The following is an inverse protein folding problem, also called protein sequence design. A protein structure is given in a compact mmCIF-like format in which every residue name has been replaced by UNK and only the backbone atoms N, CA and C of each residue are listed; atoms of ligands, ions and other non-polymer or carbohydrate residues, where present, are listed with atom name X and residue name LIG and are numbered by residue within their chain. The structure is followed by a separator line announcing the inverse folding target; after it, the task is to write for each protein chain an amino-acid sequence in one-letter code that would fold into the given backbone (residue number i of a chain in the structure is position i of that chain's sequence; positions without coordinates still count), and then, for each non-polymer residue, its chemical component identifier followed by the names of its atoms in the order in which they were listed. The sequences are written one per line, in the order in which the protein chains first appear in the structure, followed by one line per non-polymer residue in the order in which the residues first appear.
data_IF_206140390469
#
_entry.id   IF_206140390469
#
_cell.length_a   1.000
_cell.length_b   1.000
_cell.length_c   1.000
_cell.angle_alpha   90.00
_cell.angle_beta   90.00
_cell.angle_gamma   90.00
#
_symmetry.space_group_name_H-M   'P 1'
#
loop_
_entity.id
_entity.type
_entity.pdbx_description
1 polymer ?
#
# COMPACT_ATOMS: atom_id res chain seq x y z
N UNK A 1 -5.40 25.94 29.39
CA UNK A 1 -4.68 25.01 29.07
C UNK A 1 -4.88 23.49 27.64
N UNK A 2 -5.86 23.31 27.57
CA UNK A 2 -6.39 22.19 26.45
C UNK A 2 -5.76 22.70 24.72
N UNK A 3 -6.01 23.70 24.53
CA UNK A 3 -5.64 23.90 23.10
C UNK A 3 -4.18 23.29 22.86
N UNK A 4 -3.20 23.15 23.41
CA UNK A 4 -1.52 23.27 22.94
C UNK A 4 -1.65 21.93 22.58
N UNK A 5 -2.45 21.19 23.07
CA UNK A 5 -2.17 18.91 23.14
C UNK A 5 -3.02 19.23 21.93
N UNK A 6 -3.99 19.50 21.23
CA UNK A 6 -4.79 19.25 20.37
C UNK A 6 -3.63 19.82 19.43
N UNK A 7 -3.52 20.98 19.17
CA UNK A 7 -2.66 21.42 17.98
C UNK A 7 -1.23 20.84 17.85
N UNK A 8 -0.57 19.99 18.96
CA UNK A 8 0.48 19.24 18.61
C UNK A 8 0.68 17.80 18.06
N UNK A 9 -0.61 17.08 18.45
CA UNK A 9 -1.50 15.95 17.96
C UNK A 9 -1.92 16.23 16.62
N UNK A 10 -2.51 17.40 15.86
CA UNK A 10 -2.66 17.55 14.54
C UNK A 10 -1.63 17.98 14.06
N UNK A 11 -0.72 18.44 14.32
CA UNK A 11 0.61 18.44 13.60
C UNK A 11 1.48 17.15 13.31
N UNK A 12 1.27 16.55 14.24
CA UNK A 12 2.02 15.39 13.67
C UNK A 12 1.14 14.30 13.11
N UNK A 13 0.12 14.22 13.40
CA UNK A 13 -1.03 13.56 11.98
C UNK A 13 -0.41 13.99 10.22
N UNK A 14 -0.65 15.05 10.46
CA UNK A 14 -0.54 16.16 8.92
C UNK A 14 0.77 15.26 8.46
N UNK A 15 1.77 14.94 8.99
CA UNK A 15 3.61 14.54 8.54
C UNK A 15 2.76 12.87 8.44
N UNK A 16 2.26 12.17 9.18
CA UNK A 16 2.18 11.11 8.73
C UNK A 16 1.13 9.90 7.74
N UNK A 17 0.65 11.50 7.91
CA UNK A 17 -0.57 11.37 6.45
C UNK A 17 0.43 11.67 4.90
N UNK A 18 1.43 12.04 5.16
CA UNK A 18 1.46 12.71 3.94
C UNK A 18 2.77 11.43 2.52
N UNK A 19 2.01 11.94 1.38
CA UNK A 19 2.09 10.86 0.74
C UNK A 19 2.75 12.15 -0.65
N UNK A 20 4.00 12.12 -0.69
CA UNK A 20 4.39 13.19 -1.88
C UNK A 20 4.68 12.74 -3.31
N UNK A 21 4.17 11.67 -3.63
CA UNK A 21 4.03 11.44 -5.02
C UNK A 21 2.43 11.23 -5.42
N UNK A 22 2.00 12.09 -4.64
CA UNK A 22 0.37 12.51 -4.80
C UNK A 22 -0.06 13.04 -6.48
N UNK A 23 1.12 13.63 -7.09
CA UNK A 23 0.80 13.91 -8.05
C UNK A 23 0.57 13.47 -9.32
N UNK A 24 1.52 12.03 -9.31
CA UNK A 24 1.38 11.13 -9.91
C UNK A 24 -0.22 10.85 -11.08
N UNK A 25 -0.69 10.69 -9.23
CA UNK A 25 -2.46 10.20 -9.99
C UNK A 25 -3.20 10.70 -8.52
N UNK A 26 -3.43 12.36 -9.06
CA UNK A 26 -4.04 13.28 -8.13
C UNK A 26 -5.90 13.31 -7.65
N UNK A 27 -5.83 12.06 -6.84
CA UNK A 27 -6.90 11.41 -6.58
C UNK A 27 -6.93 12.35 -4.94
N UNK A 28 -8.08 12.78 -4.85
CA UNK A 28 -8.85 13.29 -3.10
C UNK A 28 -7.91 11.80 -2.32
N UNK A 29 -7.76 12.48 -1.55
CA UNK A 29 -7.42 14.03 -0.73
C UNK A 29 -6.01 14.21 -1.24
N UNK A 30 -5.61 13.83 -2.28
CA UNK A 30 -4.00 14.19 -3.14
C UNK A 30 -3.07 13.70 -1.68
N UNK A 31 -2.14 14.66 -1.54
CA UNK A 31 -1.42 13.97 -0.32
C UNK A 31 -1.17 13.76 1.35
N UNK A 32 -2.33 14.01 1.65
CA UNK A 32 -3.26 13.42 2.73
C UNK A 32 -3.64 12.28 3.23
N UNK A 33 -2.87 11.01 3.03
CA UNK A 33 -3.93 10.20 3.36
C UNK A 33 -3.83 9.23 4.40
N UNK A 34 -4.74 9.47 5.34
CA UNK A 34 -4.86 8.63 6.75
C UNK A 34 -5.06 7.20 6.44
N UNK A 35 -4.93 5.98 6.98
CA UNK A 35 -4.35 5.09 7.46
C UNK A 35 -5.18 4.36 8.36
N UNK A 36 -6.77 3.44 8.29
CA UNK A 36 -7.72 2.85 9.05
C UNK A 36 -7.36 1.31 8.75
N UNK A 37 -6.33 1.15 10.10
CA UNK A 37 -6.26 -0.33 10.36
C UNK A 37 -7.60 -0.93 11.25
N UNK A 38 -8.38 -2.24 10.49
CA UNK A 38 -8.85 -3.36 10.98
C UNK A 38 -8.43 -4.26 11.29
N UNK A 39 -8.72 -4.74 12.09
CA UNK A 39 -7.98 -6.62 12.01
C UNK A 39 -9.95 -6.90 11.56
N UNK A 40 -9.98 -7.97 11.17
CA UNK A 40 -11.39 -8.25 10.25
C UNK A 40 -11.19 -10.63 10.97
N UNK A 41 -10.35 -10.68 11.35
CA UNK A 41 -9.66 -12.00 11.72
C UNK A 41 -9.08 -11.85 12.71
N UNK A 42 -9.31 -11.89 13.91
CA UNK A 42 -8.20 -12.59 14.88
C UNK A 42 -7.15 -12.98 15.01
N UNK A 43 -5.53 -12.21 14.58
CA UNK A 43 -4.60 -12.43 14.78
C UNK A 43 -4.13 -13.13 13.77
N UNK A 44 -5.11 -12.80 12.58
CA UNK A 44 -4.71 -13.20 11.16
C UNK A 44 -5.06 -12.64 10.21
N UNK A 45 -5.94 -11.79 9.97
CA UNK A 45 -6.09 -10.91 8.76
C UNK A 45 -6.31 -9.54 9.41
N UNK A 46 -6.26 -8.14 8.91
CA UNK A 46 -6.19 -6.87 8.51
C UNK A 46 -6.44 -6.17 7.50
N UNK A 47 -7.59 -5.46 7.68
CA UNK A 47 -7.56 -3.82 6.57
C UNK A 47 -6.93 -2.78 6.53
N UNK A 48 -6.63 -2.58 5.38
CA UNK A 48 -5.81 -0.92 5.62
C UNK A 48 -6.53 -0.01 4.80
N UNK A 49 -7.45 0.36 4.91
CA UNK A 49 -8.18 1.53 4.37
C UNK A 49 -7.67 2.83 4.37
N UNK A 50 -7.57 3.67 3.01
CA UNK A 50 -7.26 4.98 2.85
C UNK A 50 -8.71 5.57 1.98
N UNK A 51 -8.60 7.17 2.19
CA UNK A 51 -9.87 7.41 0.87
C UNK A 51 -8.97 7.59 -0.36
N UNK A 52 -9.92 7.57 -1.47
CA UNK A 52 -9.50 7.57 -2.49
C UNK A 52 -10.74 8.91 -2.83
N UNK A 53 -10.79 9.84 -4.07
CA UNK A 53 -11.99 10.08 -4.77
C UNK A 53 -11.61 10.91 -6.24
N UNK A 54 -12.11 11.30 -6.94
CA UNK A 54 -12.62 11.47 -8.31
C UNK A 54 -13.90 12.68 -8.35
N UNK A 55 -13.83 14.36 -8.83
CA UNK A 55 -15.25 14.50 -8.63
C UNK A 55 -15.47 14.49 -7.29
N UNK A 56 -17.19 13.90 -7.70
CA UNK A 56 -18.00 13.88 -6.33
C UNK A 56 -18.22 12.60 -5.74
N UNK A 57 -17.09 11.75 -6.06
CA UNK A 57 -17.23 10.40 -5.90
C UNK A 57 -16.34 10.03 -5.18
N UNK A 58 -16.43 9.63 -3.64
CA UNK A 58 -15.62 9.36 -2.43
C UNK A 58 -15.31 7.76 -2.39
N UNK A 59 -14.49 6.95 -2.38
CA UNK A 59 -14.68 5.66 -2.24
C UNK A 59 -13.37 5.11 -1.23
N UNK A 60 -13.57 4.53 -0.46
CA UNK A 60 -12.45 3.50 0.55
C UNK A 60 -11.43 2.43 -0.54
N UNK A 61 -9.89 2.87 -0.12
CA UNK A 61 -9.32 1.72 -1.25
C UNK A 61 -9.08 1.62 -0.23
N UNK A 62 -8.74 -0.47 -0.28
CA UNK A 62 -8.44 -1.73 0.73
C UNK A 62 -7.04 -1.91 -0.01
N UNK A 63 -6.39 -2.57 1.28
CA UNK A 63 -5.03 -3.30 1.14
C UNK A 63 -5.26 -3.98 2.42
N UNK A 64 -5.07 -5.61 2.15
CA UNK A 64 -4.97 -6.75 3.05
C UNK A 64 -4.00 -6.88 3.55
N UNK A 65 -3.32 -7.66 5.22
CA UNK A 65 -2.77 -7.59 5.54
C UNK A 65 -3.08 -9.03 5.97
N UNK A 66 -2.44 -10.12 5.95
CA UNK A 66 -2.65 -11.56 6.16
C UNK A 66 -1.13 -12.48 6.69
N UNK A 67 -1.66 -12.67 7.69
CA UNK A 67 -0.70 -13.51 8.44
C UNK A 67 -0.55 -14.81 8.09
N UNK A 68 0.77 -15.19 7.72
CA UNK A 68 1.05 -16.67 7.26
C UNK A 68 1.29 -17.75 7.82
N UNK A 69 1.15 -18.65 7.32
CA UNK A 69 1.12 -20.03 8.83
C UNK A 69 2.50 -20.54 9.33
N UNK A 70 3.36 -20.19 7.75
CA UNK A 70 4.76 -20.59 7.67
C UNK A 70 5.66 -18.99 8.55
N UNK A 71 4.98 -18.31 9.03
CA UNK A 71 5.24 -16.89 9.82
C UNK A 71 5.50 -15.97 8.67
N UNK A 72 5.44 -14.88 8.98
CA UNK A 72 5.78 -13.48 8.17
C UNK A 72 4.23 -13.28 7.58
N UNK A 73 4.34 -12.02 6.77
CA UNK A 73 2.97 -11.30 6.81
C UNK A 73 3.12 -11.39 4.90
N UNK A 74 2.04 -11.80 4.49
CA UNK A 74 1.46 -11.71 2.98
C UNK A 74 0.67 -10.00 2.80
N UNK A 75 0.72 -9.11 2.24
CA UNK A 75 0.22 -7.98 2.05
C UNK A 75 -0.46 -8.54 0.22
N UNK A 76 -1.93 -7.93 -0.03
CA UNK A 76 -2.73 -7.79 -0.92
C UNK A 76 -3.09 -6.16 -1.42
N UNK A 77 -2.92 -5.62 -2.35
CA UNK A 77 -3.39 -4.38 -2.83
C UNK A 77 -2.93 -3.27 -2.31
N UNK A 78 -1.65 -3.03 -2.50
CA UNK A 78 -0.88 -1.89 -1.68
C UNK A 78 -1.78 -0.69 -1.56
N UNK A 79 -1.74 -0.41 -0.59
CA UNK A 79 -2.05 1.24 -0.65
C UNK A 79 -0.94 2.12 -0.70
N UNK A 80 -1.44 3.86 -0.56
CA UNK A 80 0.06 4.67 -0.55
C UNK A 80 0.91 4.46 0.97
N UNK A 81 1.89 4.22 0.94
CA UNK A 81 2.60 3.81 1.82
C UNK A 81 3.04 5.16 2.70
N UNK A 82 2.19 5.67 3.08
CA UNK A 82 2.41 6.86 4.18
C UNK A 82 3.10 6.34 5.30
N UNK A 83 3.78 7.30 6.19
CA UNK A 83 4.49 7.14 7.42
C UNK A 83 3.56 6.16 8.40
N UNK A 84 2.23 7.02 8.17
CA UNK A 84 1.39 5.91 9.04
C UNK A 84 0.81 4.23 8.91
N UNK A 85 1.11 4.27 7.65
CA UNK A 85 0.84 2.95 6.84
C UNK A 85 1.84 2.08 7.09
N UNK A 86 3.01 2.69 6.92
CA UNK A 86 4.20 1.55 6.64
C UNK A 86 4.72 1.19 8.55
N UNK A 87 4.09 2.68 9.59
CA UNK A 87 4.66 2.16 10.91
C UNK A 87 3.41 1.28 11.15
N UNK A 88 1.95 1.60 11.33
CA UNK A 88 1.19 0.48 11.06
C UNK A 88 1.26 -0.88 11.04
N UNK A 89 1.91 -1.74 9.33
CA UNK A 89 2.27 -3.01 9.06
C UNK A 89 3.53 -3.45 10.26
N UNK A 90 4.65 -2.35 10.38
CA UNK A 90 5.59 -2.69 11.03
C UNK A 90 5.61 -3.11 12.35
N UNK A 91 4.08 -2.56 13.28
CA UNK A 91 3.72 -3.68 14.37
C UNK A 91 3.40 -4.73 14.09
N UNK A 92 2.77 -5.49 12.64
CA UNK A 92 2.40 -6.57 12.48
C UNK A 92 3.47 -7.54 12.21
N UNK A 93 4.46 -6.61 11.49
CA UNK A 93 6.18 -6.99 11.21
C UNK A 93 6.67 -7.96 12.82
N UNK A 94 6.42 -6.87 13.81
CA UNK A 94 7.28 -7.47 15.16
C UNK A 94 6.85 -8.44 15.70
N UNK A 95 5.04 -8.74 15.65
CA UNK A 95 4.53 -10.01 16.52
C UNK A 95 4.48 -10.73 15.06
N UNK A 96 4.79 -11.08 13.75
CA UNK A 96 4.57 -12.28 12.93
C UNK A 96 5.43 -12.73 12.11
N UNK A 97 6.52 -11.82 12.02
CA UNK A 97 7.26 -11.37 10.88
C UNK A 97 7.71 -10.84 9.86
N UNK A 98 8.63 -10.88 8.83
CA UNK A 98 8.74 -9.64 7.73
C UNK A 98 7.54 -10.09 6.71
N UNK A 99 7.23 -8.85 6.17
CA UNK A 99 5.96 -9.22 4.74
C UNK A 99 7.33 -9.62 3.69
N UNK A 100 6.41 -11.40 3.40
CA UNK A 100 7.32 -12.34 2.42
C UNK A 100 6.73 -11.84 0.83
N UNK A 101 5.76 -11.37 0.95
CA UNK A 101 4.98 -11.18 -0.10
C UNK A 101 4.25 -9.61 -0.36
N UNK A 102 4.26 -9.39 -1.74
CA UNK A 102 3.55 -8.06 -2.17
C UNK A 102 2.54 -8.19 -3.06
N UNK A 103 1.71 -8.32 -3.21
CA UNK A 103 0.71 -8.72 -4.30
C UNK A 103 0.23 -7.70 -5.18
N UNK A 104 0.38 -7.07 -6.55
CA UNK A 104 -0.53 -6.70 -7.24
C UNK A 104 -1.51 -6.81 -8.11
N UNK A 105 -2.85 -7.08 -7.83
CA UNK A 105 -4.18 -8.30 -8.27
C UNK A 105 -4.74 -7.29 -9.29
N UNK A 106 -4.15 -6.31 -9.94
CA UNK A 106 -5.00 -5.29 -10.92
C UNK A 106 -4.23 -5.33 -11.97
N UNK A 107 -5.11 -5.13 -12.89
CA UNK A 107 -3.93 -4.83 -14.21
C UNK A 107 -4.32 -3.47 -15.06
N UNK A 108 -5.70 -3.05 -14.61
CA UNK A 108 -6.24 -2.02 -14.72
C UNK A 108 -6.20 -0.77 -13.71
N UNK A 109 -6.60 -1.13 -12.47
CA UNK A 109 -6.59 -0.51 -11.11
C UNK A 109 -5.36 0.36 -11.04
N UNK A 110 -5.18 1.41 -11.88
CA UNK A 110 -4.11 2.61 -11.53
C UNK A 110 -4.03 2.93 -9.80
N UNK A 111 -4.83 3.26 -9.53
CA UNK A 111 -4.71 3.58 -7.88
C UNK A 111 -4.47 2.27 -7.44
N UNK A 112 -3.90 1.18 -7.21
CA UNK A 112 -3.05 0.47 -6.67
C UNK A 112 -1.98 -0.09 -7.10
N UNK A 113 -2.05 0.33 -8.43
CA UNK A 113 -0.56 0.01 -9.45
C UNK A 113 0.93 1.28 -8.69
N UNK A 114 0.06 2.59 -8.49
CA UNK A 114 1.28 3.65 -8.48
C UNK A 114 1.54 3.34 -6.80
N UNK A 115 1.02 2.46 -6.38
CA UNK A 115 1.29 2.28 -4.71
C UNK A 115 2.35 1.24 -4.72
N UNK A 116 2.43 0.25 -5.50
CA UNK A 116 3.20 -1.28 -5.35
C UNK A 116 4.34 -1.17 -5.50
N UNK A 117 5.42 -0.19 -6.38
CA UNK A 117 6.81 0.28 -5.98
C UNK A 117 7.25 0.40 -5.28
N UNK A 118 6.81 2.16 -4.77
CA UNK A 118 7.01 2.85 -3.44
C UNK A 118 6.87 1.83 -2.09
N UNK A 119 5.95 0.86 -2.20
CA UNK A 119 5.12 0.26 -1.34
C UNK A 119 6.34 -1.24 -0.73
N UNK A 120 6.83 -1.62 -2.18
CA UNK A 120 7.66 -2.87 -2.14
C UNK A 120 9.03 -2.12 -1.82
N UNK A 121 9.35 -0.86 -1.72
CA UNK A 121 10.51 0.04 -1.20
C UNK A 121 10.79 0.32 -0.30
N UNK A 122 9.84 -0.02 0.59
CA UNK A 122 9.44 0.12 2.34
C UNK A 122 9.60 -1.13 2.97
N UNK A 123 9.43 -2.65 2.31
CA UNK A 123 9.41 -3.82 2.62
C UNK A 123 10.54 -5.17 1.46
N UNK A 124 12.26 -4.22 1.66
CA UNK A 124 13.02 -4.60 0.92
C UNK A 124 13.29 -6.34 0.47
N UNK A 125 12.58 -6.93 1.52
CA UNK A 125 12.94 -8.33 1.51
C UNK A 125 11.49 -9.09 0.95
N UNK A 126 10.88 -8.52 0.67
CA UNK A 126 9.16 -8.85 0.23
C UNK A 126 9.15 -9.20 -1.51
N UNK A 127 9.04 -10.26 -1.73
CA UNK A 127 8.80 -10.52 -3.13
C UNK A 127 7.89 -9.64 -3.43
N UNK A 128 7.45 -9.65 -4.57
CA UNK A 128 6.64 -8.95 -5.13
C UNK A 128 5.96 -9.79 -6.36
N UNK A 129 4.79 -10.20 -6.46
CA UNK A 129 3.92 -10.52 -7.44
C UNK A 129 2.92 -9.70 -8.13
N UNK A 130 3.22 -9.53 -9.22
CA UNK A 130 1.82 -8.96 -10.04
C UNK A 130 0.88 -9.55 -10.96
N UNK A 131 -0.01 -9.52 -11.23
CA UNK A 131 -1.14 -9.78 -12.51
C UNK A 131 0.16 -9.99 -13.81
N UNK A 132 -0.57 -10.91 -14.70
CA UNK A 132 0.09 -10.61 -16.19
C UNK A 132 -0.55 -9.77 -17.07
N UNK A 133 0.52 -9.49 -17.86
CA UNK A 133 -0.05 -8.25 -18.86
C UNK A 133 -0.51 -7.46 -18.32
N UNK A 134 0.46 -6.49 -17.66
CA UNK A 134 0.63 -5.02 -16.81
C UNK A 134 0.97 -4.00 -18.24
N UNK A 135 0.28 -3.02 -18.31
CA UNK A 135 0.99 -2.21 -19.28
C UNK A 135 1.02 -0.68 -18.71
N UNK A 136 1.73 0.04 -19.39
CA UNK A 136 1.80 1.50 -19.18
C UNK A 136 1.59 2.34 -20.50
N UNK A 137 0.97 3.56 -20.82
CA UNK A 137 0.68 4.88 -21.19
C UNK A 137 1.48 5.85 -21.26
N UNK A 138 2.12 6.66 -22.51
CA UNK A 138 1.70 6.18 -24.02
C UNK A 138 2.21 4.97 -24.28
N UNK A 139 3.06 4.19 -23.93
CA UNK A 139 4.28 3.04 -24.22
C UNK A 139 3.98 2.45 -23.16
N UNK A 140 4.21 1.09 -24.30
CA UNK A 140 3.81 -0.30 -22.81
C UNK A 140 5.79 -0.37 -22.54
N UNK A 141 6.03 -0.54 -21.41
CA UNK A 141 7.00 -0.14 -20.99
C UNK A 141 7.74 -1.21 -20.00
N UNK A 142 8.50 -1.93 -19.97
CA UNK A 142 9.40 -2.93 -19.40
C UNK A 142 8.35 -2.73 -17.67
N UNK A 143 8.00 -3.51 -16.51
CA UNK A 143 7.55 -3.54 -15.43
C UNK A 143 8.65 -2.95 -14.47
N UNK A 144 10.34 -3.30 -15.30
CA UNK A 144 11.50 -2.52 -14.01
C UNK A 144 11.30 -1.19 -13.70
N UNK A 145 10.73 -0.84 -15.39
CA UNK A 145 10.76 0.74 -15.25
C UNK A 145 9.45 1.73 -14.69
N UNK A 146 8.85 0.91 -14.19
CA UNK A 146 7.56 1.37 -13.70
C UNK A 146 7.44 1.49 -12.38
N UNK A 147 8.59 1.14 -12.06
CA UNK A 147 9.21 1.58 -10.34
C UNK A 147 9.59 0.38 -9.45
N UNK A 148 8.72 -1.02 -10.21
CA UNK A 148 8.79 -2.31 -9.55
C UNK A 148 10.23 -3.26 -9.30
N UNK A 149 10.53 -3.24 -8.21
CA UNK A 149 11.80 -3.70 -8.09
C UNK A 149 12.49 -5.00 -9.00
N UNK A 150 13.44 -4.78 -10.23
CA UNK A 150 13.89 -6.34 -11.31
C UNK A 150 13.91 -7.37 -10.29
N UNK A 151 14.51 -7.72 -9.58
CA UNK A 151 14.92 -8.71 -9.11
C UNK A 151 14.11 -9.58 -8.21
N UNK A 152 13.45 -9.11 -7.63
CA UNK A 152 12.25 -10.00 -6.35
C UNK A 152 10.53 -9.31 -7.42
N UNK A 153 10.84 -9.11 -8.76
CA UNK A 153 9.12 -8.92 -8.72
C UNK A 153 8.40 -10.39 -10.13
N UNK A 154 7.78 -10.57 -9.62
CA UNK A 154 7.45 -12.41 -10.45
C UNK A 154 5.68 -11.86 -10.74
N UNK A 155 5.85 -12.55 -12.02
CA UNK A 155 3.97 -13.22 -12.72
C UNK A 155 3.19 -14.03 -11.45
N UNK A 156 2.42 -13.38 -11.28
CA UNK A 156 0.93 -14.68 -10.66
C UNK A 156 0.92 -16.08 -11.73
N UNK A 157 1.33 -16.63 -11.03
CA UNK A 157 1.26 -17.96 -12.17
C UNK A 157 -0.41 -17.87 -12.48
N UNK A 158 -0.41 -18.09 -13.47
CA UNK A 158 -1.73 -18.52 -14.36
C UNK A 158 -1.94 -20.06 -14.13
N UNK A 159 -2.77 -20.64 -13.52
CA UNK A 159 -3.11 -22.60 -13.49
C UNK A 159 -2.85 -22.65 -15.32
N UNK A 160 -1.79 -23.75 -14.75
CA UNK A 160 -2.00 -24.66 -16.14
C UNK A 160 -2.70 -25.76 -16.05
#
# INVERSE_FOLDING_TARGET
MHSGKQRQQNISHSQDWSWPLWPILPLYPYGQRRTLRKEIVKDTIWTFDQLQGIFYVTVPIRMTVVRMIGGGLFVYAPIAPTRECVRLVNELVEKYGEVRYIILPTISGLEHKVYVGPFARKFPTAEVFVTPNQWSFPLNLPLSWLGLPRNRTYLLPVNR
#
